data_IF_951271157477
#
_entry.id   IF_951271157477
#
_cell.length_a   1.000
_cell.length_b   1.000
_cell.length_c   1.000
_cell.angle_alpha   90.00
_cell.angle_beta   90.00
_cell.angle_gamma   90.00
#
_symmetry.space_group_name_H-M   'P 1'
#
loop_
_entity.id
_entity.type
_entity.pdbx_description
1 polymer ?
#
# COMPACT_ATOMS: atom_id res chain seq x y z
N UNK A 1 13.51 -17.80 -5.66
CA UNK A 1 12.21 -16.58 -4.63
C UNK A 1 13.12 -15.15 -5.26
N UNK A 2 12.85 -14.00 -5.61
CA UNK A 2 13.47 -12.92 -6.10
C UNK A 2 14.06 -11.92 -5.04
N UNK A 3 14.89 -10.90 -5.04
CA UNK A 3 15.49 -10.45 -4.01
C UNK A 3 14.43 -9.79 -2.94
N UNK A 4 14.86 -9.50 -1.80
CA UNK A 4 14.05 -8.19 -0.87
C UNK A 4 14.06 -6.87 -1.76
N UNK A 5 13.02 -6.37 -1.34
CA UNK A 5 12.69 -4.97 -2.23
C UNK A 5 13.82 -3.83 -1.41
N UNK A 6 14.41 -2.94 -2.04
CA UNK A 6 15.34 -2.45 -1.26
C UNK A 6 14.82 -0.47 -0.89
N UNK A 7 14.33 -0.49 -1.75
CA UNK A 7 13.62 0.73 -2.35
C UNK A 7 12.32 0.81 -2.06
N UNK A 8 11.26 1.44 -1.49
CA UNK A 8 9.93 1.34 -1.09
C UNK A 8 9.57 3.13 -1.22
N UNK A 9 8.53 2.70 -2.11
CA UNK A 9 7.82 4.01 -2.69
C UNK A 9 6.42 3.67 -1.63
N UNK A 10 6.26 5.14 -0.69
CA UNK A 10 4.50 5.24 -1.07
C UNK A 10 4.07 6.15 -1.48
N UNK A 11 2.77 6.00 -2.30
CA UNK A 11 1.93 7.09 -2.97
C UNK A 11 1.26 7.93 -1.55
N UNK A 12 1.15 9.04 -2.00
CA UNK A 12 0.54 10.19 -0.81
C UNK A 12 -0.70 10.80 -1.69
N UNK A 13 -1.67 11.07 -1.30
CA UNK A 13 -2.68 12.32 -2.25
C UNK A 13 -3.99 12.69 -1.80
N UNK A 14 -3.85 13.90 -1.56
CA UNK A 14 -4.92 14.73 -1.13
C UNK A 14 -6.08 13.96 -0.81
N UNK A 15 -6.75 14.27 0.47
CA UNK A 15 -7.83 13.22 0.82
C UNK A 15 -7.67 11.44 0.84
N UNK A 16 -6.18 11.44 0.99
CA UNK A 16 -6.04 10.05 1.87
C UNK A 16 -6.67 9.68 3.23
N UNK A 17 -6.86 8.71 3.44
CA UNK A 17 -7.06 7.82 4.66
C UNK A 17 -5.70 7.59 5.03
N UNK A 18 -5.31 8.75 6.23
CA UNK A 18 -3.71 8.34 6.70
C UNK A 18 -3.56 7.04 7.14
N UNK A 19 -4.54 6.52 7.97
CA UNK A 19 -4.03 5.07 8.73
C UNK A 19 -3.74 4.43 7.74
N UNK A 20 -4.79 3.96 6.30
CA UNK A 20 -4.39 3.94 5.52
C UNK A 20 -2.92 3.59 4.85
N UNK A 21 -2.03 4.61 5.28
CA UNK A 21 -0.79 4.96 4.89
C UNK A 21 0.28 4.45 5.83
N UNK A 22 -0.02 5.19 7.04
CA UNK A 22 0.81 5.18 8.34
C UNK A 22 0.87 4.12 9.04
N UNK A 23 -0.41 2.61 9.12
CA UNK A 23 -0.18 1.31 9.86
C UNK A 23 0.63 0.78 8.48
N UNK A 24 1.01 0.58 7.64
CA UNK A 24 2.42 0.04 6.78
C UNK A 24 3.27 0.75 6.81
N UNK A 25 3.72 1.62 6.38
CA UNK A 25 4.29 3.11 6.58
C UNK A 25 5.06 2.23 7.75
N UNK A 26 4.36 2.61 8.91
CA UNK A 26 5.27 2.23 10.35
C UNK A 26 6.11 0.99 10.62
N UNK A 27 5.40 -0.12 9.86
CA UNK A 27 5.89 -1.79 9.92
C UNK A 27 7.24 -1.68 9.59
N UNK A 28 7.23 -1.35 7.91
CA UNK A 28 8.31 -1.09 7.02
C UNK A 28 9.17 -0.20 7.26
N UNK A 29 9.13 0.80 7.50
CA UNK A 29 10.14 1.51 8.26
C UNK A 29 10.88 1.38 9.36
N UNK A 30 10.38 0.55 9.82
CA UNK A 30 11.30 -0.53 11.17
C UNK A 30 12.30 -1.17 10.76
N UNK A 31 12.64 -2.06 9.51
CA UNK A 31 13.58 -2.91 8.98
C UNK A 31 14.82 -2.37 8.76
N UNK A 32 15.17 -1.24 7.86
CA UNK A 32 16.63 -0.60 8.36
C UNK A 32 16.63 0.09 9.96
N UNK A 33 15.77 0.43 10.79
CA UNK A 33 15.99 1.08 12.21
C UNK A 33 15.91 -0.20 13.24
N UNK A 34 15.58 -1.12 12.94
CA UNK A 34 15.92 -2.59 14.00
C UNK A 34 17.24 -3.62 13.51
N UNK A 35 17.82 -3.00 11.71
CA UNK A 35 19.32 -3.82 11.56
C UNK A 35 18.42 -4.91 10.95
N UNK A 36 16.83 -5.62 10.58
CA UNK A 36 16.83 -6.73 9.89
C UNK A 36 17.12 -6.18 8.39
N UNK A 37 17.29 -5.26 7.62
CA UNK A 37 17.92 -4.62 6.27
C UNK A 37 18.42 -3.38 6.23
N UNK A 38 19.86 -3.24 6.38
CA UNK A 38 19.95 -1.65 6.58
C UNK A 38 19.95 -0.86 5.58
N UNK A 39 20.22 -1.99 4.13
CA UNK A 39 20.20 -1.22 2.91
C UNK A 39 18.91 -1.10 2.81
N UNK A 40 17.66 -1.02 3.05
CA UNK A 40 16.53 -0.69 2.92
C UNK A 40 16.11 0.51 3.27
N UNK A 41 15.91 1.28 2.07
CA UNK A 41 15.44 2.68 2.14
C UNK A 41 13.79 3.20 1.99
N UNK A 42 13.00 4.54 2.10
CA UNK A 42 11.43 4.40 1.62
C UNK A 42 11.28 6.07 0.97
N UNK A 43 10.72 6.15 0.57
CA UNK A 43 10.49 7.42 -0.33
C UNK A 43 8.86 7.58 0.19
N UNK A 44 8.22 8.74 0.70
CA UNK A 44 6.67 9.26 0.92
C UNK A 44 7.08 10.03 -0.75
N UNK A 45 6.26 9.74 -1.59
CA UNK A 45 5.55 10.67 -3.17
C UNK A 45 4.68 11.10 -2.91
N UNK A 46 4.10 12.17 -3.25
CA UNK A 46 3.01 12.73 -3.44
C UNK A 46 2.49 13.04 -4.69
N UNK A 47 0.95 13.36 -4.93
CA UNK A 47 0.67 13.99 -6.18
C UNK A 47 0.36 15.57 -6.15
N UNK A 48 0.57 16.14 -4.88
CA UNK A 48 1.48 17.34 -4.80
C UNK A 48 2.23 17.66 -3.34
N UNK A 49 2.82 18.82 -3.04
CA UNK A 49 3.78 19.39 -2.29
C UNK A 49 3.62 18.94 -0.98
N UNK A 50 1.95 19.39 -0.71
CA UNK A 50 1.74 19.38 0.72
C UNK A 50 0.21 18.42 0.52
N UNK A 51 -0.13 17.85 1.37
CA UNK A 51 -1.34 16.51 1.46
C UNK A 51 -1.69 16.56 3.17
N UNK A 52 -3.53 17.16 2.41
CA UNK A 52 -4.01 17.03 3.59
C UNK A 52 -5.11 15.99 3.75
N UNK A 53 -6.17 15.51 4.73
CA UNK A 53 -7.21 14.35 4.46
C UNK A 53 -8.41 15.79 4.58
N UNK A 54 -9.28 15.06 5.21
CA UNK A 54 -10.66 15.25 5.63
C UNK A 54 -10.74 16.57 6.48
N UNK A 55 -9.89 16.28 7.58
CA UNK A 55 -9.67 16.55 8.66
C UNK A 55 -9.25 17.57 9.28
N UNK A 56 -7.80 18.30 8.00
CA UNK A 56 -6.94 18.83 8.40
C UNK A 56 -5.71 18.19 8.57
N UNK A 57 -5.46 16.65 8.71
CA UNK A 57 -3.84 16.57 9.15
C UNK A 57 -3.53 16.82 7.69
N UNK A 58 -2.28 16.93 7.91
CA UNK A 58 -1.52 17.41 6.88
C UNK A 58 -0.04 17.04 6.91
N UNK A 59 0.81 16.39 5.69
CA UNK A 59 2.06 15.78 5.60
C UNK A 59 2.58 16.17 4.30
N UNK A 60 3.82 17.08 4.38
CA UNK A 60 5.04 17.19 3.55
C UNK A 60 5.40 15.42 2.97
N UNK A 61 5.25 15.45 1.48
CA UNK A 61 6.15 14.26 1.01
C UNK A 61 7.26 14.42 0.62
N UNK A 62 8.54 13.81 0.69
CA UNK A 62 9.61 13.50 0.33
C UNK A 62 9.69 13.97 -1.05
N UNK A 63 8.90 14.24 -2.04
CA UNK A 63 9.52 14.60 -3.05
C UNK A 63 7.36 14.64 -3.61
N UNK A 64 7.21 14.59 -5.69
CA UNK A 64 5.75 15.06 -5.85
C UNK A 64 6.28 14.50 -7.04
N UNK A 65 5.51 13.25 -7.40
CA UNK A 65 5.68 12.72 -8.69
C UNK A 65 7.03 12.03 -8.99
N UNK A 66 7.84 11.65 -8.42
CA UNK A 66 9.56 10.99 -8.27
C UNK A 66 9.29 9.55 -9.37
N UNK A 67 10.19 9.74 -10.28
CA UNK A 67 10.00 8.26 -11.42
C UNK A 67 10.22 7.18 -10.64
N UNK A 68 9.29 6.54 -10.65
CA UNK A 68 8.94 4.60 -9.95
C UNK A 68 10.09 3.82 -10.52
N UNK A 69 9.98 4.01 -11.59
CA UNK A 69 11.87 2.72 -12.28
C UNK A 69 12.99 3.00 -11.07
N UNK A 70 12.47 3.64 -10.14
CA UNK A 70 13.86 3.67 -8.98
C UNK A 70 13.54 3.12 -8.16
N UNK A 71 12.38 2.42 -7.66
CA UNK A 71 11.81 1.51 -6.50
C UNK A 71 11.19 0.39 -6.98
N UNK A 72 11.34 -0.61 -5.71
CA UNK A 72 11.28 -1.81 -5.71
C UNK A 72 9.85 -2.39 -5.29
N UNK A 73 9.17 -1.88 -4.67
CA UNK A 73 7.97 -2.17 -4.15
C UNK A 73 7.14 -0.62 -3.69
N UNK A 74 6.25 -0.69 -4.48
CA UNK A 74 4.95 0.22 -4.67
C UNK A 74 3.91 0.25 -3.22
N UNK A 75 3.67 0.81 -2.86
CA UNK A 75 2.34 0.88 -1.45
C UNK A 75 1.21 1.89 -1.98
N UNK A 76 0.28 1.82 -2.31
CA UNK A 76 -0.83 2.62 -2.32
C UNK A 76 -1.87 2.54 -1.50
N UNK A 77 -1.95 3.58 -1.02
CA UNK A 77 -2.93 3.62 0.36
C UNK A 77 -4.64 3.96 -0.46
N UNK A 78 -5.90 4.04 0.43
CA UNK A 78 -7.07 4.28 -0.04
C UNK A 78 -7.52 5.60 0.44
N UNK A 79 -8.82 6.01 0.39
CA UNK A 79 -9.29 7.33 0.83
C UNK A 79 -10.07 7.48 -0.20
N UNK A 80 -10.68 8.98 0.63
CA UNK A 80 -11.74 9.53 -0.13
C UNK A 80 -11.71 9.90 -1.61
N UNK A 81 -9.68 10.65 -1.62
CA UNK A 81 -9.67 10.65 -2.92
C UNK A 81 -9.78 10.12 -3.96
N UNK A 82 -9.77 8.81 -3.50
CA UNK A 82 -9.36 7.91 -5.06
C UNK A 82 -10.83 7.92 -5.39
N UNK A 83 -11.74 8.67 -4.87
CA UNK A 83 -13.32 9.03 -6.10
C UNK A 83 -12.97 9.75 -7.14
N UNK A 84 -12.07 10.61 -6.52
CA UNK A 84 -12.08 11.57 -8.49
C UNK A 84 -10.69 11.14 -8.87
N UNK A 85 -9.33 10.54 -8.15
CA UNK A 85 -8.31 9.89 -8.93
C UNK A 85 -8.10 9.04 -9.97
N UNK A 86 -9.55 8.65 -9.57
CA UNK A 86 -9.61 6.93 -10.28
C UNK A 86 -10.01 7.74 -12.20
N UNK A 87 -9.89 8.87 -12.05
CA UNK A 87 -10.18 9.21 -13.63
C UNK A 87 -9.22 10.16 -14.20
N UNK A 88 -8.20 10.47 -13.03
CA UNK A 88 -6.87 11.05 -12.83
C UNK A 88 -6.27 10.81 -14.07
N UNK A 89 -6.11 10.90 -14.94
CA UNK A 89 -5.20 10.33 -16.20
C UNK A 89 -3.75 10.89 -15.86
N UNK A 90 -3.55 11.79 -15.00
CA UNK A 90 -1.97 12.03 -14.91
C UNK A 90 -1.58 11.13 -13.69
N UNK A 91 -2.30 10.79 -12.90
CA UNK A 91 -2.07 9.34 -11.46
C UNK A 91 -1.97 8.26 -12.18
N UNK A 92 -3.10 8.05 -13.20
CA UNK A 92 -2.97 6.57 -13.09
C UNK A 92 -1.97 5.86 -14.91
N UNK A 93 -1.47 6.85 -15.60
CA UNK A 93 -0.56 7.28 -16.05
C UNK A 93 0.89 7.09 -15.65
N UNK A 94 1.15 8.15 -14.25
CA UNK A 94 1.84 7.78 -13.20
C UNK A 94 2.15 6.65 -12.60
N UNK A 95 0.79 5.65 -12.53
CA UNK A 95 1.12 4.27 -11.86
C UNK A 95 1.15 3.32 -12.41
N UNK A 96 1.20 3.55 -13.99
CA UNK A 96 1.38 2.82 -14.92
C UNK A 96 3.03 2.51 -15.25
N UNK A 97 3.87 3.76 -14.93
CA UNK A 97 5.00 3.44 -14.98
C UNK A 97 5.95 2.39 -13.87
N UNK A 98 5.39 1.75 -13.30
CA UNK A 98 5.34 1.06 -12.39
C UNK A 98 5.99 -0.35 -13.03
N UNK A 99 5.27 -0.82 -14.18
CA UNK A 99 5.87 -1.77 -14.84
C UNK A 99 4.62 -3.09 -14.19
N UNK A 100 5.10 -4.31 -15.11
CA UNK A 100 4.08 -4.92 -14.69
C UNK A 100 5.09 -5.97 -14.04
N UNK A 101 6.31 -6.17 -13.40
CA UNK A 101 7.03 -7.40 -12.79
C UNK A 101 7.56 -6.98 -11.28
N UNK A 102 7.49 -5.46 -11.00
CA UNK A 102 7.57 -5.36 -9.53
C UNK A 102 6.48 -5.92 -8.51
N UNK A 103 6.75 -5.99 -6.90
CA UNK A 103 6.00 -5.79 -6.68
C UNK A 103 5.02 -4.57 -5.95
N UNK A 104 3.60 -4.46 -6.22
CA UNK A 104 2.75 -3.78 -5.51
C UNK A 104 1.95 -4.16 -4.40
N UNK A 105 1.48 -2.69 -3.60
CA UNK A 105 0.48 -3.27 -2.93
C UNK A 105 -0.24 -2.11 -2.57
N UNK A 106 -1.74 -2.46 -1.86
CA UNK A 106 -2.74 -1.40 -1.59
C UNK A 106 -3.48 -1.94 -0.25
N UNK A 107 -4.14 -0.86 0.54
CA UNK A 107 -5.17 -0.96 0.72
C UNK A 107 -6.68 -0.10 0.69
N UNK A 108 -7.63 -0.34 1.45
CA UNK A 108 -9.30 -0.16 1.05
C UNK A 108 -8.81 0.38 -0.75
N UNK A 109 -9.58 1.68 -0.69
CA UNK A 109 -9.67 2.07 -2.17
C UNK A 109 -8.81 1.95 -2.86
N UNK A 110 -7.50 1.99 -2.41
CA UNK A 110 -6.22 2.07 -3.16
C UNK A 110 -6.48 0.89 -4.24
N UNK A 111 -6.89 0.07 -4.12
CA UNK A 111 -7.39 -1.14 -4.75
C UNK A 111 -8.04 -1.16 -6.12
N UNK A 112 -8.66 0.29 -6.25
CA UNK A 112 -9.63 1.17 -7.26
C UNK A 112 -8.60 1.80 -8.28
N UNK A 113 -7.49 2.63 -7.96
CA UNK A 113 -6.08 2.89 -8.58
C UNK A 113 -5.27 2.06 -9.34
N UNK A 114 -5.40 0.66 -8.17
CA UNK A 114 -4.41 0.07 -8.85
C UNK A 114 -5.29 -0.93 -10.24
N UNK A 115 -6.61 -0.79 -9.91
CA UNK A 115 -7.43 -1.43 -11.06
C UNK A 115 -7.84 -0.70 -12.22
N UNK A 116 -7.53 0.23 -12.28
CA UNK A 116 -7.82 1.53 -13.07
C UNK A 116 -6.33 1.32 -14.14
N UNK A 117 -5.06 1.77 -13.11
CA UNK A 117 -3.77 1.22 -14.05
C UNK A 117 -3.71 0.19 -14.65
N UNK A 118 -4.64 -1.12 -14.63
CA UNK A 118 -4.60 -2.45 -14.95
C UNK A 118 -4.27 -3.31 -14.18
N UNK A 119 -3.66 -3.06 -13.42
CA UNK A 119 -2.74 -3.88 -12.54
C UNK A 119 -3.47 -5.39 -12.15
N UNK A 120 -5.04 -5.35 -11.95
CA UNK A 120 -5.82 -6.32 -11.10
C UNK A 120 -6.45 -6.91 -12.21
N UNK A 121 -6.42 -6.67 -13.51
CA UNK A 121 -6.70 -7.26 -14.49
C UNK A 121 -6.69 -8.88 -14.50
N UNK A 122 -7.97 -9.96 -14.50
CA UNK A 122 -7.51 -11.13 -14.24
C UNK A 122 -7.06 -11.61 -13.08
N UNK A 123 -7.11 -11.13 -12.04
CA UNK A 123 -6.77 -11.20 -10.61
C UNK A 123 -7.47 -11.48 -9.37
N UNK A 124 -7.75 -12.03 -8.64
CA UNK A 124 -8.33 -11.41 -7.26
C UNK A 124 -7.69 -10.60 -6.59
N UNK A 125 -8.53 -9.67 -5.93
CA UNK A 125 -8.33 -8.80 -5.35
C UNK A 125 -9.47 -8.45 -4.07
N UNK A 126 -8.95 -8.07 -3.23
CA UNK A 126 -9.71 -7.01 -2.18
C UNK A 126 -10.07 -5.44 -2.18
N UNK A 127 -10.67 -4.65 -1.54
CA UNK A 127 -10.93 -3.05 -1.31
C UNK A 127 -11.75 -3.29 0.03
N UNK A 128 -11.79 -1.84 0.56
CA UNK A 128 -12.52 -1.49 1.67
C UNK A 128 -14.37 -2.21 1.31
N UNK A 129 -14.89 -2.99 2.07
CA UNK A 129 -16.12 -3.72 2.22
C UNK A 129 -17.14 -2.60 1.34
N UNK A 130 -17.29 -1.37 1.41
CA UNK A 130 -18.10 -0.53 0.73
C UNK A 130 -17.53 -0.11 -0.43
N UNK A 131 -16.45 -0.73 -1.34
CA UNK A 131 -16.20 -0.28 -2.71
C UNK A 131 -16.44 -1.69 -3.43
N UNK A 132 -16.32 -2.90 -2.50
CA UNK A 132 -16.13 -4.18 -3.26
C UNK A 132 -17.34 -3.89 -4.93
N UNK A 133 -18.27 -3.21 -5.46
CA UNK A 133 -19.19 -3.62 -6.46
C UNK A 133 -18.14 -2.13 -7.26
N UNK A 134 -17.59 -1.57 -6.85
CA UNK A 134 -16.42 -0.36 -7.66
C UNK A 134 -15.04 -1.47 -8.06
N UNK A 135 -15.32 -2.33 -7.72
CA UNK A 135 -13.39 -3.05 -7.81
C UNK A 135 -13.89 -4.12 -8.73
N UNK A 136 -15.19 -4.40 -8.79
CA UNK A 136 -15.69 -6.07 -9.90
C UNK A 136 -15.49 -5.53 -11.08
N UNK A 137 -15.31 -3.99 -11.88
CA UNK A 137 -14.63 -3.83 -13.05
C UNK A 137 -13.44 -3.88 -13.91
N UNK A 138 -12.50 -4.10 -12.72
CA UNK A 138 -10.91 -3.77 -12.95
C UNK A 138 -10.11 -5.31 -12.42
N UNK A 139 -10.72 -6.36 -11.92
CA UNK A 139 -10.61 -7.48 -11.33
C UNK A 139 -11.22 -9.08 -11.70
N UNK A 140 -10.80 -9.73 -11.55
CA UNK A 140 -11.52 -11.40 -12.09
C UNK A 140 -12.58 -11.51 -11.17
N UNK A 141 -11.70 -11.20 -9.70
CA UNK A 141 -12.69 -11.55 -8.44
C UNK A 141 -12.56 -11.04 -7.13
N UNK A 142 -13.79 -10.07 -6.70
CA UNK A 142 -13.76 -9.56 -5.51
C UNK A 142 -14.20 -10.55 -4.11
N UNK A 143 -12.24 -10.55 -3.68
CA UNK A 143 -12.72 -11.40 -2.17
C UNK A 143 -13.48 -10.92 -0.88
N UNK A 144 -14.06 -11.18 -1.06
CA UNK A 144 -14.89 -10.40 0.44
C UNK A 144 -14.72 -11.11 2.14
N UNK A 145 -14.27 -12.33 2.11
CA UNK A 145 -14.33 -13.24 3.51
C UNK A 145 -12.69 -13.69 3.89
N UNK A 146 -11.51 -12.29 2.87
CA UNK A 146 -10.53 -12.23 3.40
C UNK A 146 -9.76 -10.88 3.65
N UNK A 147 -8.91 -10.39 4.60
CA UNK A 147 -8.38 -9.35 4.73
C UNK A 147 -7.34 -9.20 3.82
N UNK A 148 -6.83 -10.00 4.03
CA UNK A 148 -5.24 -9.44 2.99
C UNK A 148 -5.79 -10.66 1.53
N UNK A 149 -5.50 -10.65 0.28
CA UNK A 149 -5.26 -11.20 -0.65
C UNK A 149 -4.07 -10.45 -1.42
N UNK A 150 -3.27 -11.52 -1.44
CA UNK A 150 -1.92 -12.21 -2.41
C UNK A 150 -2.07 -12.77 -3.38
N UNK A 151 -1.62 -12.09 -4.83
CA UNK A 151 -1.84 -12.82 -5.66
C UNK A 151 -0.13 -13.07 -6.40
N UNK A 152 0.57 -12.95 -5.52
CA UNK A 152 2.10 -13.24 -5.67
C UNK A 152 2.90 -11.37 -5.99
N UNK A 153 2.68 -10.75 -7.07
CA UNK A 153 3.82 -9.80 -6.74
C UNK A 153 2.62 -8.52 -6.39
N UNK A 154 1.28 -8.77 -6.64
CA UNK A 154 0.03 -7.53 -5.93
C UNK A 154 -0.32 -8.41 -4.99
N UNK A 155 -0.67 -7.59 -3.88
CA UNK A 155 -1.13 -7.98 -2.58
C UNK A 155 -2.45 -6.40 -2.19
N UNK A 156 -3.10 -7.41 -1.94
CA UNK A 156 -4.44 -5.96 -1.62
C UNK A 156 -4.79 -6.37 -0.31
N UNK A 157 -5.26 -5.26 0.53
CA UNK A 157 -6.58 -5.58 1.91
C UNK A 157 -7.41 -4.55 1.90
N UNK A 158 -8.30 -5.10 2.57
CA UNK A 158 -9.49 -4.57 3.25
C UNK A 158 -9.42 -2.93 3.49
N UNK A 159 -10.32 -2.38 4.40
CA UNK A 159 -10.37 -1.22 4.80
C UNK A 159 -9.54 -1.00 6.46
N UNK A 160 -8.96 0.29 6.12
CA UNK A 160 -8.35 1.38 7.13
C UNK A 160 -7.22 0.49 8.06
N UNK A 161 -7.60 -0.36 9.23
CA UNK A 161 -6.52 -0.82 10.18
C UNK A 161 -6.12 -1.94 9.04
N UNK A 162 -6.47 -2.36 8.19
CA UNK A 162 -6.24 -3.49 7.37
C UNK A 162 -4.35 -3.24 7.12
N UNK A 163 -4.15 -1.75 7.18
CA UNK A 163 -2.96 -1.51 6.73
C UNK A 163 -1.81 -2.27 8.01
N UNK A 164 -1.98 -2.06 9.21
CA UNK A 164 -1.06 -2.76 10.16
C UNK A 164 -0.55 -4.13 9.73
N UNK A 165 -1.83 -4.82 9.48
CA UNK A 165 -1.69 -6.35 8.87
C UNK A 165 -0.96 -6.21 7.52
N UNK A 166 -1.27 -5.37 6.52
CA UNK A 166 -0.72 -5.59 5.72
C UNK A 166 0.86 -5.10 5.48
N UNK A 167 1.15 -4.10 6.44
CA UNK A 167 2.51 -3.81 6.36
C UNK A 167 2.95 -5.42 7.16
N UNK A 168 2.88 -5.43 8.18
CA UNK A 168 3.32 -7.03 8.58
C UNK A 168 3.68 -8.24 7.71
N UNK A 169 2.41 -8.09 7.07
CA UNK A 169 2.75 -9.81 5.87
C UNK A 169 3.69 -9.11 4.81
N UNK A 170 3.56 -7.75 4.64
CA UNK A 170 4.86 -7.37 3.28
C UNK A 170 6.16 -8.35 3.81
N UNK A 171 6.43 -7.13 5.35
CA UNK A 171 7.73 -8.00 6.51
C UNK A 171 7.67 -9.25 6.11
N UNK A 172 6.97 -9.63 6.40
CA UNK A 172 7.03 -11.61 6.75
C UNK A 172 7.43 -11.97 5.05
N UNK A 173 6.56 -11.48 4.33
CA UNK A 173 6.70 -11.61 2.41
C UNK A 173 8.49 -11.76 2.17
N UNK A 174 8.68 -11.00 2.50
CA UNK A 174 10.16 -10.54 1.73
C UNK A 174 11.48 -10.34 2.56
N UNK A 175 11.27 -10.21 4.42
CA UNK A 175 12.44 -10.56 5.12
C UNK A 175 11.82 -11.41 6.31
N UNK A 176 11.13 -12.32 6.17
CA UNK A 176 10.19 -14.05 6.98
C UNK A 176 9.72 -13.66 7.88
N UNK A 177 9.26 -14.96 8.36
CA UNK A 177 8.54 -14.46 9.86
C UNK A 177 9.82 -13.99 11.30
N UNK A 178 10.72 -14.33 11.27
CA UNK A 178 11.51 -14.02 12.05
C UNK A 178 11.47 -12.29 12.28
N UNK A 179 11.60 -11.38 10.97
CA UNK A 179 11.70 -9.95 11.09
C UNK A 179 10.12 -9.75 11.40
N UNK A 180 9.26 -10.30 11.11
CA UNK A 180 7.69 -10.12 11.05
C UNK A 180 7.48 -9.82 12.74
N UNK A 181 7.98 -10.91 13.18
CA UNK A 181 7.99 -11.04 14.53
C UNK A 181 8.43 -10.08 15.80
N UNK A 182 9.89 -9.85 15.25
CA UNK A 182 10.01 -8.48 15.85
C UNK A 182 9.83 -7.79 15.94
N UNK A 183 9.58 -7.06 14.40
CA UNK A 183 8.42 -5.92 14.42
C UNK A 183 7.13 -5.59 15.22
N UNK A 184 6.59 -6.57 14.62
CA UNK A 184 5.43 -6.94 15.37
C UNK A 184 5.52 -6.48 17.08
N UNK A 185 6.13 -7.13 17.72
CA UNK A 185 6.56 -7.06 19.17
C UNK A 185 7.25 -5.85 19.84
N UNK A 186 8.03 -5.34 18.96
CA UNK A 186 8.08 -3.53 19.35
C UNK A 186 7.13 -2.75 19.24
N UNK A 187 6.24 -3.10 17.53
CA UNK A 187 5.16 -2.13 18.16
C UNK A 187 3.73 -2.50 18.53
N UNK A 188 4.05 -3.33 19.59
CA UNK A 188 3.01 -4.09 20.93
C UNK A 188 1.64 -4.46 20.11
N UNK A 189 1.85 -4.76 18.67
CA UNK A 189 0.86 -5.38 17.60
C UNK A 189 0.55 -7.02 17.72
N UNK A 190 -0.51 -7.00 19.23
CA UNK A 190 -0.96 -8.51 19.11
C UNK A 190 -2.62 -9.13 18.30
N UNK A 191 -2.50 -7.75 17.37
CA UNK A 191 -3.28 -7.91 16.64
C UNK A 191 -4.41 -7.69 17.75
N UNK A 192 -5.46 -6.85 18.11
CA UNK A 192 -6.57 -6.14 18.50
C UNK A 192 -7.29 -7.18 18.93
N UNK A 193 -7.43 -7.78 20.02
CA UNK A 193 -8.30 -9.02 20.98
C UNK A 193 -9.19 -8.38 22.28
N UNK A 194 -10.47 -8.12 21.72
CA UNK A 194 -11.14 -7.71 22.71
C UNK A 194 -12.03 -8.65 23.79
N UNK A 195 -11.12 -9.10 24.40
CA UNK A 195 -11.10 -10.01 25.68
C UNK A 195 -10.64 -8.68 26.58
#
# INVERSE_FOLDING_TARGET
>A
MSPPPKRIAFLVFPRLTFLDFVGAYDSLRRIPAMGIATEVTHRIIGTAGEIADESGLVLRPDSVYEDLASFDLLYVPGGLGTRALVDDERLIAYLRTWGPDRPLASVCTGALLLGRAGYLAGRRATTHHRAWDLLRPYCREVVTDRRIVDEGRIVTAGGVASSLDLGLYLVEKFWGAPARERIAAQMEYRGYSAV
#
